data_IF_380144874507
#
_entry.id   IF_380144874507
#
_cell.length_a   1.000
_cell.length_b   1.000
_cell.length_c   1.000
_cell.angle_alpha   90.00
_cell.angle_beta   90.00
_cell.angle_gamma   90.00
#
_symmetry.space_group_name_H-M   'P 1'
#
loop_
_entity.id
_entity.type
_entity.pdbx_description
1 polymer ?
#
# COMPACT_ATOMS: atom_id res chain seq x y z
N UNK A 1 -21.34 34.38 -2.63
CA UNK A 1 -21.58 32.74 -1.86
C UNK A 1 -20.61 32.13 -2.77
N UNK A 2 -19.39 32.20 -2.20
CA UNK A 2 -18.24 31.15 -2.75
C UNK A 2 -17.54 29.98 -1.82
N UNK A 3 -18.36 28.96 -2.31
CA UNK A 3 -18.37 27.36 -1.86
C UNK A 3 -16.10 27.46 -2.40
N UNK A 4 -15.37 27.56 -1.14
CA UNK A 4 -13.95 26.72 -1.60
C UNK A 4 -14.43 25.17 -1.91
N UNK A 5 -13.51 24.97 -3.07
CA UNK A 5 -13.31 23.91 -4.15
C UNK A 5 -12.47 22.76 -2.55
N UNK A 6 -12.80 21.85 -2.50
CA UNK A 6 -11.77 21.13 -1.09
C UNK A 6 -11.47 19.86 -2.53
N UNK A 7 -10.10 20.38 -3.10
CA UNK A 7 -8.87 19.38 -3.62
C UNK A 7 -7.55 20.01 -2.52
N UNK A 8 -6.92 19.14 -2.69
CA UNK A 8 -5.25 19.44 -2.68
C UNK A 8 -4.71 20.01 -1.40
N UNK A 9 -4.27 19.00 -0.51
CA UNK A 9 -3.17 18.81 0.68
C UNK A 9 -3.47 17.40 1.31
N UNK A 10 -3.24 16.56 0.38
CA UNK A 10 -2.13 15.31 1.02
C UNK A 10 -1.45 14.89 -0.38
N UNK A 11 -0.44 15.10 0.67
CA UNK A 11 0.95 14.92 -0.41
C UNK A 11 1.00 13.62 -1.05
N UNK A 12 1.80 13.33 -1.84
CA UNK A 12 2.03 12.07 -2.49
C UNK A 12 2.31 10.78 -1.40
N UNK A 13 1.17 9.80 -1.45
CA UNK A 13 1.29 8.77 -0.65
C UNK A 13 2.64 7.45 -0.87
N UNK A 14 2.71 7.79 -2.22
CA UNK A 14 3.98 6.82 -2.57
C UNK A 14 4.96 7.75 -2.92
N UNK A 15 6.39 7.25 -2.19
CA UNK A 15 7.61 8.26 -2.38
C UNK A 15 8.45 7.67 -3.58
N UNK A 16 7.99 8.18 -4.80
CA UNK A 16 8.65 7.46 -6.58
C UNK A 16 10.06 7.65 -6.26
N UNK A 17 10.58 8.18 -5.51
CA UNK A 17 12.15 8.41 -4.88
C UNK A 17 12.64 6.73 -4.52
N UNK A 18 11.54 6.27 -4.02
CA UNK A 18 12.24 4.85 -3.82
C UNK A 18 12.20 4.40 -4.22
N UNK A 19 11.45 4.13 -5.54
CA UNK A 19 11.38 3.19 -6.47
C UNK A 19 12.27 3.56 -7.42
N UNK A 20 12.64 4.78 -7.94
CA UNK A 20 13.56 5.09 -8.94
C UNK A 20 15.06 4.45 -8.20
N UNK A 21 14.85 4.77 -6.82
CA UNK A 21 16.25 3.83 -5.73
C UNK A 21 16.17 2.42 -5.93
N UNK A 22 15.45 2.13 -6.29
CA UNK A 22 15.14 0.47 -6.36
C UNK A 22 15.39 -0.10 -7.89
N UNK A 23 15.26 0.55 -8.71
CA UNK A 23 15.93 0.39 -9.98
C UNK A 23 17.11 0.87 -10.20
N UNK A 24 17.79 1.59 -8.98
CA UNK A 24 19.35 1.62 -9.95
C UNK A 24 19.94 0.85 -9.01
N UNK A 25 19.48 0.44 -7.83
CA UNK A 25 20.30 -0.63 -7.31
C UNK A 25 19.80 -2.19 -7.60
N UNK A 26 18.90 -2.41 -8.50
CA UNK A 26 18.64 -3.74 -9.05
C UNK A 26 19.32 -3.40 -10.32
N UNK A 27 20.04 -2.25 -11.05
CA UNK A 27 20.29 -2.05 -12.27
C UNK A 27 19.97 -1.93 -13.38
N UNK A 28 18.22 -1.42 -13.35
CA UNK A 28 17.45 -1.05 -14.15
C UNK A 28 16.36 -0.56 -13.51
N UNK A 29 15.14 -0.12 -14.51
CA UNK A 29 14.03 0.46 -13.83
C UNK A 29 13.00 -0.67 -14.23
N UNK A 30 13.54 -1.55 -15.56
CA UNK A 30 12.56 -2.57 -15.70
C UNK A 30 12.07 -3.85 -14.44
N UNK A 31 13.27 -3.95 -13.57
CA UNK A 31 13.01 -5.14 -12.63
C UNK A 31 11.95 -4.27 -11.36
N UNK A 32 12.21 -3.47 -11.11
CA UNK A 32 11.71 -2.59 -10.65
C UNK A 32 10.12 -2.23 -10.56
N UNK A 33 9.71 -2.24 -12.02
CA UNK A 33 8.62 -2.32 -12.84
C UNK A 33 7.64 -3.68 -12.23
N UNK A 34 8.96 -4.78 -12.45
CA UNK A 34 8.39 -6.18 -12.40
C UNK A 34 8.25 -6.42 -11.02
N UNK A 35 8.72 -5.95 -9.87
CA UNK A 35 8.48 -6.15 -8.50
C UNK A 35 7.31 -5.30 -7.96
N UNK A 36 7.49 -4.36 -8.50
CA UNK A 36 5.63 -3.72 -8.01
C UNK A 36 4.64 -4.33 -8.94
N UNK A 37 4.77 -4.64 -9.90
CA UNK A 37 3.80 -5.47 -10.68
C UNK A 37 3.15 -6.90 -10.08
N UNK A 38 4.51 -7.28 -9.52
CA UNK A 38 4.11 -8.32 -8.65
C UNK A 38 3.61 -8.00 -7.18
N UNK A 39 3.62 -6.74 -6.46
CA UNK A 39 2.62 -6.27 -5.77
C UNK A 39 1.15 -6.31 -6.17
N UNK A 40 1.10 -5.59 -7.25
CA UNK A 40 0.01 -4.96 -7.42
C UNK A 40 -1.06 -6.06 -8.08
N UNK A 41 -0.47 -7.09 -8.64
CA UNK A 41 -0.87 -8.42 -8.76
C UNK A 41 -1.80 -9.47 -8.05
N UNK A 42 -0.61 -9.41 -6.54
CA UNK A 42 -1.48 -9.87 -5.53
C UNK A 42 -1.75 -8.97 -4.21
N UNK A 43 -2.23 -7.65 -4.58
CA UNK A 43 -2.68 -6.58 -3.51
C UNK A 43 -4.06 -7.10 -3.12
N UNK A 44 -5.23 -7.45 -4.47
CA UNK A 44 -6.55 -7.58 -3.84
C UNK A 44 -6.83 -9.03 -3.68
N UNK A 45 -5.88 -10.12 -3.29
CA UNK A 45 -5.89 -11.16 -2.85
C UNK A 45 -5.71 -11.10 -1.23
N UNK A 46 -4.34 -9.81 -1.33
CA UNK A 46 -4.18 -9.61 0.66
C UNK A 46 -5.05 -8.81 1.15
N UNK A 47 -5.50 -8.06 0.74
CA UNK A 47 -6.95 -7.18 1.13
C UNK A 47 -8.04 -7.71 1.61
N UNK A 48 -8.35 -8.54 0.29
CA UNK A 48 -9.39 -9.84 0.60
C UNK A 48 -9.00 -11.06 1.96
N UNK A 49 -7.77 -11.18 2.24
CA UNK A 49 -7.74 -12.18 3.20
C UNK A 49 -6.82 -11.13 4.17
N UNK A 50 -6.88 -10.29 4.20
CA UNK A 50 -6.89 -9.43 5.46
C UNK A 50 -8.32 -9.19 5.80
N UNK A 51 -9.06 -8.74 5.20
CA UNK A 51 -10.95 -8.99 5.45
C UNK A 51 -11.58 -9.76 6.31
N UNK A 52 -11.10 -10.92 5.60
CA UNK A 52 -11.45 -12.34 5.81
C UNK A 52 -11.39 -12.70 7.11
N UNK A 53 -9.66 -12.57 7.68
CA UNK A 53 -9.37 -13.10 8.58
C UNK A 53 -9.92 -12.12 10.06
N UNK A 54 -10.30 -10.74 9.80
CA UNK A 54 -11.16 -10.22 10.52
C UNK A 54 -12.33 -10.55 11.20
N UNK A 55 -12.86 -10.49 10.15
CA UNK A 55 -14.08 -11.37 9.82
C UNK A 55 -14.49 -12.66 10.71
N UNK A 56 -13.47 -13.69 10.43
CA UNK A 56 -13.61 -15.23 11.11
C UNK A 56 -12.92 -14.85 12.27
N UNK A 57 -11.99 -13.60 12.65
CA UNK A 57 -11.82 -13.45 14.36
C UNK A 57 -10.22 -14.26 13.94
N UNK A 58 -9.80 -14.62 13.57
CA UNK A 58 -8.51 -14.83 13.09
C UNK A 58 -7.34 -14.05 13.40
N UNK A 59 -6.75 -13.33 14.51
CA UNK A 59 -6.62 -12.71 14.87
C UNK A 59 -4.66 -13.01 14.62
N UNK A 60 -4.33 -13.86 14.17
CA UNK A 60 -2.69 -14.67 13.84
C UNK A 60 -2.83 -14.46 12.34
N UNK A 61 -3.62 -14.84 11.69
CA UNK A 61 -3.43 -14.66 10.14
C UNK A 61 -3.73 -13.09 9.62
N UNK A 62 -4.77 -12.57 10.70
CA UNK A 62 -4.83 -11.21 10.25
C UNK A 62 -3.34 -10.11 10.64
N UNK A 63 -3.10 -10.72 11.66
CA UNK A 63 -1.28 -10.09 11.86
C UNK A 63 -0.21 -10.71 11.09
N UNK A 64 -0.31 -11.77 10.45
CA UNK A 64 0.27 -12.08 9.15
C UNK A 64 0.00 -11.02 8.01
N UNK A 65 -0.65 -11.30 7.64
CA UNK A 65 -1.15 -10.55 6.48
C UNK A 65 -0.99 -8.91 6.52
N UNK A 66 -1.04 -8.02 7.69
CA UNK A 66 -1.19 -7.05 8.04
C UNK A 66 0.42 -6.72 7.73
N UNK A 67 1.48 -7.51 8.71
CA UNK A 67 2.59 -7.55 8.65
C UNK A 67 3.33 -7.55 7.13
N UNK A 68 2.98 -8.66 6.41
CA UNK A 68 3.43 -8.40 5.03
C UNK A 68 2.79 -7.41 4.54
N UNK A 69 1.84 -6.98 4.28
CA UNK A 69 1.49 -5.52 3.86
C UNK A 69 2.07 -4.39 3.68
N UNK A 70 2.27 -4.47 5.35
CA UNK A 70 3.26 -3.01 6.18
C UNK A 70 4.82 -3.12 5.28
N UNK A 71 5.67 -4.63 5.20
CA UNK A 71 6.55 -4.63 4.71
C UNK A 71 6.89 -4.23 3.69
N UNK A 72 5.62 -4.89 2.83
CA UNK A 72 5.92 -4.87 0.67
C UNK A 72 5.54 -2.99 0.98
N UNK A 73 4.67 -2.60 1.80
CA UNK A 73 4.59 -0.91 1.22
C UNK A 73 5.51 0.32 1.25
N UNK A 74 5.90 -0.20 2.58
CA UNK A 74 7.38 0.46 2.98
C UNK A 74 8.14 0.01 1.91
N UNK A 75 8.68 -1.04 1.55
CA UNK A 75 9.72 -0.91 0.77
C UNK A 75 9.31 -0.21 -0.79
N UNK A 76 7.94 -0.49 -1.26
CA UNK A 76 7.40 0.20 -2.22
C UNK A 76 7.20 1.68 -2.17
N UNK A 77 7.70 2.70 -1.59
CA UNK A 77 8.06 3.83 -0.96
C UNK A 77 6.27 4.33 -0.35
N UNK A 78 5.34 3.54 0.38
CA UNK A 78 4.39 4.29 0.65
C UNK A 78 4.36 3.77 2.06
N UNK A 79 4.83 4.88 2.63
CA UNK A 79 4.86 4.75 4.32
C UNK A 79 3.57 5.24 5.01
N UNK A 80 2.31 5.80 4.33
CA UNK A 80 0.90 5.86 4.82
C UNK A 80 0.43 4.20 4.33
N UNK A 81 0.58 3.76 4.02
CA UNK A 81 -0.04 2.23 3.50
C UNK A 81 0.32 1.44 4.61
N UNK A 82 2.26 1.49 4.69
CA UNK A 82 2.96 0.74 5.45
C UNK A 82 2.60 0.89 6.66
N UNK A 83 1.79 1.79 7.51
CA UNK A 83 1.72 2.81 8.79
C UNK A 83 0.03 2.10 9.35
N UNK A 84 -0.42 2.06 7.93
CA UNK A 84 -2.16 1.58 8.22
C UNK A 84 -2.32 0.16 8.40
N UNK A 85 -1.29 -0.32 7.56
CA UNK A 85 -0.80 -1.64 8.26
C UNK A 85 -0.60 -2.27 8.94
N UNK A 86 0.63 -1.52 9.52
CA UNK A 86 1.05 -1.39 11.05
C UNK A 86 0.06 -1.48 12.25
N UNK A 87 -1.04 -0.58 12.37
CA UNK A 87 -1.95 -0.19 13.00
C UNK A 87 -2.80 -1.42 13.30
N UNK A 88 -3.06 -1.79 11.89
CA UNK A 88 -4.30 -3.67 11.71
C UNK A 88 -2.90 -4.63 12.49
N UNK A 89 -1.59 -4.50 12.24
CA UNK A 89 -0.94 -5.81 12.80
C UNK A 89 -0.75 -5.84 13.93
N UNK A 90 -0.77 -4.65 14.70
CA UNK A 90 -1.01 -4.26 16.45
C UNK A 90 -2.19 -4.23 16.86
N UNK A 91 -3.33 -4.51 16.38
CA UNK A 91 -4.34 -4.72 16.64
C UNK A 91 -5.24 -3.40 17.01
N UNK A 92 -4.61 -1.83 16.34
CA UNK A 92 -4.76 -0.91 16.96
C UNK A 92 -5.83 -0.16 16.01
N UNK A 93 -6.23 -1.03 15.07
CA UNK A 93 -7.23 -1.02 14.10
C UNK A 93 -8.15 -1.50 13.38
N UNK A 94 -8.57 -1.43 12.30
CA UNK A 94 -9.45 -2.65 11.78
C UNK A 94 -8.81 -2.88 10.19
N UNK A 95 -8.95 -3.73 9.92
CA UNK A 95 -8.75 -4.06 8.38
C UNK A 95 -9.29 -2.89 7.32
N UNK A 96 -10.77 -2.93 7.67
CA UNK A 96 -11.21 -1.72 6.79
C UNK A 96 -10.55 -0.31 6.58
N UNK A 97 -10.02 -0.18 7.77
CA UNK A 97 -8.92 1.15 7.67
C UNK A 97 -7.90 1.14 6.63
N UNK A 98 -7.38 -0.19 6.29
CA UNK A 98 -6.66 -0.11 4.85
C UNK A 98 -6.74 -0.13 3.53
N UNK A 99 -7.81 -0.24 3.65
CA UNK A 99 -8.65 -0.33 1.84
C UNK A 99 -8.18 1.06 1.21
N UNK A 100 -8.78 1.73 1.89
CA UNK A 100 -8.54 3.65 1.22
C UNK A 100 -7.46 3.94 0.69
N UNK A 101 -6.59 3.64 1.58
CA UNK A 101 -5.26 4.12 1.72
C UNK A 101 -4.30 2.91 0.67
N UNK A 102 -4.69 1.80 0.69
CA UNK A 102 -4.38 0.83 -0.16
C UNK A 102 -4.49 0.99 -1.94
N UNK A 103 -5.65 1.97 -1.92
CA UNK A 103 -6.23 1.76 -3.38
C UNK A 103 -5.71 3.21 -3.82
N UNK A 104 -5.35 4.15 -2.74
CA UNK A 104 -5.01 5.34 -3.21
C UNK A 104 -3.42 5.30 -3.58
N UNK A 105 -2.59 4.59 -2.67
CA UNK A 105 -1.11 3.95 -2.75
C UNK A 105 -1.21 3.28 -4.21
N UNK A 106 -1.88 2.32 -4.58
CA UNK A 106 -2.48 1.88 -5.89
C UNK A 106 -2.31 2.25 -7.15
N UNK A 107 -3.22 3.23 -7.20
CA UNK A 107 -3.55 4.96 -8.43
C UNK A 107 -1.88 5.43 -8.40
N UNK A 108 -1.18 5.45 -7.34
CA UNK A 108 0.01 5.94 -7.69
C UNK A 108 0.85 5.49 -8.13
N UNK A 109 0.86 4.20 -8.10
CA UNK A 109 1.74 3.27 -7.94
C UNK A 109 2.07 2.77 -9.75
N UNK A 110 0.19 2.86 -9.95
CA UNK A 110 -0.10 2.56 -11.35
C UNK A 110 0.58 4.02 -12.32
N UNK A 111 0.34 5.00 -11.84
CA UNK A 111 0.94 6.09 -12.65
C UNK A 111 2.42 6.28 -12.67
N UNK A 112 2.98 5.74 -11.45
CA UNK A 112 4.83 5.64 -11.93
C UNK A 112 4.97 4.49 -12.96
N UNK A 113 3.87 3.17 -13.05
CA UNK A 113 4.16 2.54 -14.16
C UNK A 113 3.77 3.04 -15.23
N UNK A 114 3.37 4.00 -15.77
CA UNK A 114 3.02 5.06 -16.96
C UNK A 114 1.41 4.20 -17.18
N UNK A 115 0.67 3.90 -16.24
CA UNK A 115 -0.65 2.94 -16.27
C UNK A 115 -1.85 3.44 -16.12
#
# INVERSE_FOLDING_TARGET
MTTPSSSDTAGPLVDTAVLDDLGAQLGAREEAEEILEMLLDSLDDRLSQLVAAERDGDAEALRRVAHSLRSTSNQMGSLVLAEAAGRVEHGEADAASVLPVARAAEAEWHAWLGR
#
